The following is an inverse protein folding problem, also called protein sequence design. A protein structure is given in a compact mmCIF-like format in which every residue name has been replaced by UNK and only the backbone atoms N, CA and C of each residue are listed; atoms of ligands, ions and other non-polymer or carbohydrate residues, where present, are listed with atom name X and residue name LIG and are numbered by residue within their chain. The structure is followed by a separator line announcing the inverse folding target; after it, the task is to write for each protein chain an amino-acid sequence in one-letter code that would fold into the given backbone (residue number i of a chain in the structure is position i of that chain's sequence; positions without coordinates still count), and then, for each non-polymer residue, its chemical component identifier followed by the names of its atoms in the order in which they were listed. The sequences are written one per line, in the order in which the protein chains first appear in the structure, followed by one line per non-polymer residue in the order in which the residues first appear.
data_IF_077238946287
#
_entry.id   IF_077238946287
#
_cell.length_a   1.000
_cell.length_b   1.000
_cell.length_c   1.000
_cell.angle_alpha   90.00
_cell.angle_beta   90.00
_cell.angle_gamma   90.00
#
_symmetry.space_group_name_H-M   'P 1'
#
loop_
_entity.id
_entity.type
_entity.pdbx_description
1 polymer ?
#
# COMPACT_ATOMS: atom_id res chain seq x y z
N UNK A 1 -5.36 -6.25 4.64
CA UNK A 1 -4.43 -6.88 3.45
C UNK A 1 -3.40 -5.51 3.64
N UNK A 2 -2.05 -6.46 3.85
CA UNK A 2 -0.87 -5.32 3.78
C UNK A 2 0.59 -6.03 3.72
N UNK A 3 1.30 -4.95 2.95
CA UNK A 3 2.71 -6.00 2.61
C UNK A 3 3.68 -4.66 2.19
N UNK A 4 4.73 -5.07 2.85
CA UNK A 4 6.05 -4.13 3.27
C UNK A 4 6.22 -3.49 1.91
N UNK A 5 6.69 -2.24 1.40
CA UNK A 5 7.44 -1.53 -0.15
C UNK A 5 8.63 -2.00 0.31
N UNK A 6 8.18 -3.03 -0.90
CA UNK A 6 9.91 -3.41 -1.14
C UNK A 6 10.65 -4.12 -0.78
N UNK A 7 11.71 -4.56 -0.83
CA UNK A 7 12.61 -5.65 -0.15
C UNK A 7 13.21 -4.82 0.82
N UNK A 8 12.87 -6.00 2.59
CA UNK A 8 13.22 -5.62 3.57
C UNK A 8 14.69 -6.13 3.70
N UNK A 9 15.61 -5.40 3.75
CA UNK A 9 17.20 -6.01 3.87
C UNK A 9 17.57 -6.24 5.40
N UNK A 10 16.23 -5.70 6.23
CA UNK A 10 17.00 -5.89 7.66
C UNK A 10 16.27 -6.91 7.90
N UNK A 11 15.30 -7.73 7.46
CA UNK A 11 14.68 -8.54 8.24
C UNK A 11 15.01 -9.79 7.33
N UNK A 12 15.73 -11.17 8.52
CA UNK A 12 16.07 -12.28 7.89
C UNK A 12 15.18 -13.43 8.26
N UNK A 13 15.34 -14.00 7.17
CA UNK A 13 14.32 -14.98 6.43
C UNK A 13 13.46 -14.91 5.78
N UNK A 14 12.14 -14.53 5.63
CA UNK A 14 10.88 -14.72 4.55
C UNK A 14 10.51 -13.14 5.21
N UNK A 15 9.81 -12.16 3.70
CA UNK A 15 8.97 -11.21 3.92
C UNK A 15 7.85 -11.56 4.14
N UNK A 16 6.97 -10.97 5.60
CA UNK A 16 6.32 -11.47 5.67
C UNK A 16 4.66 -10.41 4.60
N UNK A 17 3.95 -10.93 4.37
CA UNK A 17 2.71 -10.16 3.67
C UNK A 17 1.53 -10.38 4.17
N UNK A 18 0.22 -9.98 4.70
CA UNK A 18 -0.79 -10.48 4.81
C UNK A 18 -1.89 -10.67 4.18
N UNK A 19 -2.44 -11.87 3.81
CA UNK A 19 -3.69 -12.59 3.18
C UNK A 19 -4.50 -12.42 4.37
N UNK A 20 -5.63 -11.82 4.74
CA UNK A 20 -6.21 -11.90 5.84
C UNK A 20 -7.68 -12.49 5.63
N UNK A 21 -8.56 -12.33 6.06
CA UNK A 21 -10.14 -12.50 6.18
C UNK A 21 -10.59 -11.63 4.94
N UNK A 22 -11.38 -11.48 3.80
CA UNK A 22 -11.76 -10.78 3.14
C UNK A 22 -10.75 -10.32 2.21
N UNK A 23 -9.51 -10.57 2.36
CA UNK A 23 -8.40 -10.48 1.29
C UNK A 23 -8.05 -11.49 0.51
N UNK A 24 -8.76 -12.41 -0.27
CA UNK A 24 -8.20 -13.22 -0.74
C UNK A 24 -9.11 -13.27 -1.87
N UNK A 25 -8.66 -12.41 -2.75
CA UNK A 25 -9.31 -12.19 -3.84
C UNK A 25 -8.22 -11.78 -4.65
N UNK A 26 -8.26 -11.79 -6.40
CA UNK A 26 -6.94 -11.98 -6.97
C UNK A 26 -6.54 -10.56 -7.20
N UNK A 27 -7.81 -9.41 -7.35
CA UNK A 27 -7.22 -8.08 -7.48
C UNK A 27 -6.38 -7.81 -5.45
N UNK A 28 -6.40 -7.56 -4.41
CA UNK A 28 -6.16 -8.12 -3.48
C UNK A 28 -4.68 -8.52 -3.49
N UNK A 29 -4.75 -9.69 -3.91
CA UNK A 29 -3.29 -10.55 -3.66
C UNK A 29 -2.61 -9.81 -4.89
N UNK A 30 -2.87 -9.31 -6.18
CA UNK A 30 -2.18 -8.95 -6.86
C UNK A 30 -1.53 -7.73 -6.22
N UNK A 31 -2.29 -6.73 -5.43
CA UNK A 31 -1.59 -5.18 -5.08
C UNK A 31 -1.14 -5.72 -3.98
N UNK A 32 -1.34 -6.36 -2.95
CA UNK A 32 -0.15 -6.70 -2.02
C UNK A 32 1.01 -7.02 -2.32
N UNK A 33 0.91 -7.75 -3.69
CA UNK A 33 2.74 -8.62 -4.15
C UNK A 33 3.14 -7.54 -4.90
N UNK A 34 2.59 -6.19 -5.31
CA UNK A 34 2.75 -5.16 -6.14
C UNK A 34 3.68 -4.42 -4.66
N UNK A 35 2.89 -3.84 -3.77
CA UNK A 35 4.01 -3.37 -2.70
C UNK A 35 5.30 -4.68 -2.55
N UNK A 36 4.90 -5.22 -2.08
CA UNK A 36 6.32 -6.69 -1.95
C UNK A 36 7.63 -6.16 -3.43
N UNK A 37 7.01 -5.86 -4.08
CA UNK A 37 7.60 -5.36 -5.73
C UNK A 37 8.55 -3.77 -5.56
N UNK A 38 7.66 -3.27 -4.75
CA UNK A 38 8.45 -1.91 -4.42
C UNK A 38 7.35 -0.37 -4.87
N UNK A 39 5.99 -0.68 -5.16
CA UNK A 39 5.66 0.56 -5.80
C UNK A 39 4.21 0.71 -4.35
N UNK A 40 4.28 1.78 -4.33
CA UNK A 40 3.31 1.94 -3.57
C UNK A 40 2.24 3.15 -4.20
N UNK A 41 1.60 3.42 -3.39
CA UNK A 41 0.07 3.54 -3.60
C UNK A 41 0.11 4.78 -4.78
N UNK A 42 -0.91 4.60 -5.80
CA UNK A 42 -0.62 5.66 -7.26
C UNK A 42 -1.12 7.01 -6.64
N UNK A 43 -1.92 7.31 -5.65
CA UNK A 43 -2.62 8.42 -5.00
C UNK A 43 -0.63 9.04 -4.21
N UNK A 44 -0.14 8.46 -4.59
CA UNK A 44 1.20 8.45 -3.16
C UNK A 44 2.24 9.08 -4.33
N UNK A 45 1.94 9.54 -5.69
CA UNK A 45 3.11 10.05 -6.18
C UNK A 45 3.05 11.36 -6.51
N UNK A 46 4.34 12.01 -6.97
CA UNK A 46 5.02 13.48 -6.53
C UNK A 46 4.00 14.15 -7.06
N UNK A 47 3.68 14.01 -8.41
CA UNK A 47 2.80 14.67 -9.32
C UNK A 47 1.42 14.39 -9.12
N UNK A 48 0.36 13.86 -8.42
CA UNK A 48 -0.88 13.83 -8.34
C UNK A 48 -1.70 14.84 -7.99
N UNK A 49 -0.99 15.66 -7.48
CA UNK A 49 -1.82 17.06 -7.52
C UNK A 49 -2.08 17.71 -9.16
N UNK A 50 -1.96 17.15 -9.98
CA UNK A 50 -2.11 17.60 -11.11
C UNK A 50 -3.59 17.00 -11.72
N UNK A 51 -4.01 15.62 -10.83
CA UNK A 51 -4.45 15.07 -11.14
C UNK A 51 -5.60 14.82 -10.02
N UNK A 52 -5.68 14.71 -8.92
CA UNK A 52 -6.62 14.78 -8.12
C UNK A 52 -6.63 15.71 -7.21
N UNK A 53 -7.64 15.98 -6.00
CA UNK A 53 -7.51 16.69 -4.67
C UNK A 53 -7.53 15.91 -3.61
N UNK A 54 -7.01 16.06 -2.76
CA UNK A 54 -7.04 15.05 -1.27
C UNK A 54 -8.04 16.32 -0.41
N UNK A 55 -9.17 16.11 -0.37
CA UNK A 55 -10.18 16.91 0.77
C UNK A 55 -9.83 15.76 2.15
N UNK A 56 -8.59 16.86 3.02
CA UNK A 56 -7.95 16.80 4.34
C UNK A 56 -8.90 16.57 5.28
N UNK A 57 -9.91 17.26 5.09
CA UNK A 57 -10.78 17.58 6.26
C UNK A 57 -12.17 16.05 6.01
N UNK A 58 -11.93 15.53 4.93
CA UNK A 58 -12.83 14.42 5.31
C UNK A 58 -12.00 12.70 5.51
N UNK A 59 -10.65 12.92 5.99
CA UNK A 59 -9.78 11.97 6.53
C UNK A 59 -10.11 11.51 7.66
N UNK A 60 -10.55 10.62 8.21
CA UNK A 60 -10.49 10.08 10.04
C UNK A 60 -8.87 9.92 10.32
N UNK A 61 -8.84 10.44 11.60
CA UNK A 61 -7.54 11.11 12.22
C UNK A 61 -6.91 9.63 12.44
N UNK A 62 -6.37 9.75 12.13
CA UNK A 62 -4.58 8.73 12.64
C UNK A 62 -4.95 7.77 10.83
N UNK A 63 -5.43 7.89 9.66
CA UNK A 63 -5.19 7.29 8.61
C UNK A 63 -4.20 8.13 7.54
N UNK A 64 -3.29 7.29 7.33
CA UNK A 64 -2.39 7.67 6.08
C UNK A 64 -2.93 7.45 4.98
N UNK A 65 -3.24 8.58 3.69
CA UNK A 65 -4.02 8.37 2.57
C UNK A 65 -2.77 8.39 1.37
N UNK A 66 -1.51 8.89 1.77
CA UNK A 66 -0.27 8.81 0.74
C UNK A 66 0.88 8.36 1.27
#
# INVERSE_FOLDING_TARGET
CWSPVGRQVDVVGGQELSIGDGCNEKGIILHELMHALGFWHEQARTDRDEYINVLWENIMPGISVV
#
